data_IF_451637009685
#
_entry.id   IF_451637009685
#
_cell.length_a   1.000
_cell.length_b   1.000
_cell.length_c   1.000
_cell.angle_alpha   90.00
_cell.angle_beta   90.00
_cell.angle_gamma   90.00
#
_symmetry.space_group_name_H-M   'P 1'
#
loop_
_entity.id
_entity.type
_entity.pdbx_description
1 polymer ?
#
# COMPACT_ATOMS: atom_id res chain seq x y z
N UNK A 1 23.68 9.46 -1.07
CA UNK A 1 23.79 8.53 0.05
C UNK A 1 22.29 7.87 -0.01
N UNK A 2 23.02 6.46 -0.20
CA UNK A 2 21.80 5.51 -0.07
C UNK A 2 20.53 5.55 0.53
N UNK A 3 19.29 6.26 -0.38
CA UNK A 3 18.01 6.41 0.65
C UNK A 3 18.58 5.31 1.35
N UNK A 4 18.18 5.32 2.90
CA UNK A 4 18.11 4.26 3.78
C UNK A 4 16.48 4.05 4.23
N UNK A 5 15.85 4.26 2.58
CA UNK A 5 14.11 4.02 3.20
C UNK A 5 13.86 2.23 3.42
N UNK A 6 13.25 2.14 4.89
CA UNK A 6 12.95 0.53 5.15
C UNK A 6 12.48 0.09 3.98
N UNK A 7 12.94 -1.17 3.62
CA UNK A 7 12.27 -2.03 2.58
C UNK A 7 11.65 -2.90 3.81
N UNK A 8 10.60 -3.72 3.08
CA UNK A 8 10.31 -5.12 3.37
C UNK A 8 9.84 -5.85 2.39
N UNK A 9 9.56 -7.19 2.57
CA UNK A 9 9.39 -7.94 0.95
C UNK A 9 7.75 -8.62 1.69
N UNK A 10 7.05 -8.98 0.79
CA UNK A 10 5.41 -9.69 1.01
C UNK A 10 5.18 -10.39 0.07
N UNK A 11 5.27 -11.77 0.70
CA UNK A 11 4.89 -13.09 -0.13
C UNK A 11 3.20 -12.88 -0.55
N UNK A 12 2.43 -12.58 -1.51
CA UNK A 12 0.86 -13.26 -1.89
C UNK A 12 0.56 -14.44 -2.57
N UNK A 13 -0.16 -14.55 -2.17
CA UNK A 13 -0.76 -15.94 -3.28
C UNK A 13 -0.93 -15.82 -4.53
N UNK A 14 -1.04 -16.56 -5.63
CA UNK A 14 -0.59 -16.45 -7.15
C UNK A 14 -2.05 -15.50 -7.30
N UNK A 15 -3.09 -15.92 -7.20
CA UNK A 15 -4.84 -15.52 -7.01
C UNK A 15 -4.67 -14.00 -7.01
N UNK A 16 -3.95 -13.33 -5.56
CA UNK A 16 -4.00 -12.41 -5.04
C UNK A 16 -3.16 -11.54 -6.12
N UNK A 17 -1.74 -11.72 -6.66
CA UNK A 17 -0.66 -11.23 -7.14
C UNK A 17 -1.12 -11.09 -8.54
N UNK A 18 -1.82 -11.76 -9.67
CA UNK A 18 -2.84 -11.58 -10.62
C UNK A 18 -3.82 -10.99 -10.44
N UNK A 19 -4.11 -10.56 -9.81
CA UNK A 19 -5.66 -9.36 -9.47
C UNK A 19 -4.38 -8.16 -9.14
N UNK A 20 -3.49 -7.82 -8.34
CA UNK A 20 -3.08 -7.03 -8.40
C UNK A 20 -2.00 -6.18 -9.50
N UNK A 21 -1.89 -7.55 -10.52
CA UNK A 21 -1.03 -7.31 -11.67
C UNK A 21 -1.96 -6.24 -12.30
N UNK A 22 -3.02 -7.24 -12.99
CA UNK A 22 -4.31 -6.45 -13.49
C UNK A 22 -4.79 -5.20 -13.15
N UNK A 23 -4.81 -4.60 -12.12
CA UNK A 23 -4.93 -3.68 -11.48
C UNK A 23 -4.33 -2.60 -11.84
N UNK A 24 -2.97 -2.98 -11.66
CA UNK A 24 -1.61 -1.99 -11.41
C UNK A 24 -1.38 -1.61 -12.80
N UNK A 25 -1.84 -2.80 -14.14
CA UNK A 25 -1.56 -2.43 -15.42
C UNK A 25 -2.56 -1.08 -16.11
N UNK A 26 -4.07 -1.34 -15.20
CA UNK A 26 -4.68 -0.90 -15.90
C UNK A 26 -4.87 0.83 -15.38
N UNK A 27 -4.06 0.83 -14.60
CA UNK A 27 -3.59 2.72 -13.88
C UNK A 27 -2.22 2.35 -14.22
N UNK A 28 -1.31 1.91 -15.54
CA UNK A 28 -0.30 1.96 -15.96
C UNK A 28 0.89 2.05 -14.95
N UNK A 29 0.86 1.65 -13.77
CA UNK A 29 1.36 1.75 -12.40
C UNK A 29 1.86 -0.24 -12.59
N UNK A 30 3.15 0.45 -11.49
CA UNK A 30 3.80 -1.14 -11.43
C UNK A 30 3.30 -1.55 -10.23
N UNK A 31 3.19 -2.74 -9.92
CA UNK A 31 2.36 -3.70 -8.60
C UNK A 31 2.85 -2.97 -7.51
N UNK A 32 4.75 -2.73 -7.24
CA UNK A 32 5.31 -2.25 -6.29
C UNK A 32 4.53 -0.83 -5.74
N UNK A 33 4.36 0.45 -6.90
CA UNK A 33 3.46 1.17 -6.88
C UNK A 33 2.16 1.29 -6.36
N UNK A 34 1.48 0.46 -6.98
CA UNK A 34 -0.28 0.02 -6.53
C UNK A 34 0.21 -0.17 -5.06
N UNK A 35 0.54 -1.05 -4.43
CA UNK A 35 0.90 -1.29 -2.88
C UNK A 35 1.40 -0.16 -2.18
N UNK A 36 1.78 0.55 -2.65
CA UNK A 36 2.44 2.13 -1.74
C UNK A 36 1.41 3.12 -1.86
N UNK A 37 0.55 3.02 -3.10
CA UNK A 37 -0.63 3.83 -3.04
C UNK A 37 -1.77 3.21 -1.81
N UNK A 38 -2.21 2.31 -1.82
CA UNK A 38 -2.91 1.81 -0.87
C UNK A 38 -2.63 1.46 0.04
N UNK A 39 -1.39 1.10 0.36
CA UNK A 39 -0.90 1.48 2.01
C UNK A 39 -0.57 2.95 2.61
N UNK A 40 -0.73 4.09 2.03
CA UNK A 40 -0.53 5.55 2.32
C UNK A 40 -1.69 5.97 2.64
N UNK A 41 -3.21 5.06 1.55
CA UNK A 41 -4.54 5.61 1.85
C UNK A 41 -4.69 4.95 3.47
N UNK A 42 -4.08 3.36 3.57
CA UNK A 42 -4.72 2.88 4.65
C UNK A 42 -4.27 3.45 5.38
N UNK A 43 -2.71 3.93 5.90
CA UNK A 43 -2.32 4.72 6.72
C UNK A 43 -3.09 6.17 7.31
N UNK A 44 -3.13 6.91 6.16
CA UNK A 44 -4.07 8.08 6.46
C UNK A 44 -5.38 7.65 7.60
N UNK A 45 -6.27 6.60 7.16
CA UNK A 45 -7.65 7.09 7.36
C UNK A 45 -7.43 6.26 8.72
N UNK A 46 -6.25 5.10 9.07
CA UNK A 46 -5.80 4.94 10.32
C UNK A 46 -5.50 6.05 11.39
N UNK A 47 -4.65 6.70 10.89
CA UNK A 47 -4.81 8.33 12.08
C UNK A 47 -5.62 9.20 12.03
N UNK A 48 -6.44 8.93 10.93
CA UNK A 48 -7.74 9.84 10.96
C UNK A 48 -8.98 9.48 12.01
N UNK A 49 -8.94 8.02 11.63
CA UNK A 49 -9.82 7.05 13.10
C UNK A 49 -9.13 7.67 14.35
N UNK A 50 -7.97 6.95 14.52
CA UNK A 50 -7.70 7.25 16.19
C UNK A 50 -7.61 8.57 16.46
N UNK A 51 -7.35 9.85 15.94
CA UNK A 51 -7.70 10.70 16.46
C UNK A 51 -8.91 11.39 16.62
N UNK A 52 -9.83 10.31 16.02
CA UNK A 52 -11.41 10.63 16.29
C UNK A 52 -11.80 9.79 17.67
N UNK A 53 -11.37 8.75 18.00
CA UNK A 53 -11.15 7.70 19.41
C UNK A 53 -10.44 8.76 20.20
N UNK A 54 -9.62 9.30 20.10
CA UNK A 54 -9.01 10.23 21.11
C UNK A 54 -9.32 10.89 21.58
N UNK A 55 -10.58 11.90 20.96
CA UNK A 55 -10.99 13.23 21.17
C UNK A 55 -12.45 12.94 21.66
N UNK A 56 -12.77 11.70 21.53
CA UNK A 56 -14.22 11.22 22.59
C UNK A 56 -13.88 10.96 23.80
#
# INVERSE_FOLDING_TARGET
MPTKKPRTTVTFDPDDYEELQQWAESEFRSVPQLILAIVKRALIERRERRQREEKK
#
